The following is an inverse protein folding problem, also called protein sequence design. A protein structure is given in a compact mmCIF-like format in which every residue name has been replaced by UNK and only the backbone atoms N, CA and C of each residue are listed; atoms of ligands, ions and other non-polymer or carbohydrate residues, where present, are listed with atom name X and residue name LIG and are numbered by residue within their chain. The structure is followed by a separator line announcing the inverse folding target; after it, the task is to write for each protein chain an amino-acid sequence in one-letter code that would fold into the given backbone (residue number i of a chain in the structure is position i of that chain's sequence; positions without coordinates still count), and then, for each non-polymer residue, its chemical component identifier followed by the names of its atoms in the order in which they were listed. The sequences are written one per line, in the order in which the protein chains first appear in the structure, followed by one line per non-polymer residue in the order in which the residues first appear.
data_IF_896851187551
#
_entry.id   IF_896851187551
#
_cell.length_a   1.000
_cell.length_b   1.000
_cell.length_c   1.000
_cell.angle_alpha   90.00
_cell.angle_beta   90.00
_cell.angle_gamma   90.00
#
_symmetry.space_group_name_H-M   'P 1'
#
loop_
_entity.id
_entity.type
_entity.pdbx_description
1 polymer ?
#
# COMPACT_ATOMS: atom_id res chain seq x y z
N UNK A 1 -9.89 15.52 6.44
CA UNK A 1 -10.21 13.97 6.99
C UNK A 1 -9.96 13.08 7.99
N UNK A 2 -10.64 12.43 9.22
CA UNK A 2 -10.51 11.88 10.13
C UNK A 2 -9.78 10.65 9.96
N UNK A 3 -8.89 10.20 10.85
CA UNK A 3 -8.40 8.66 10.63
C UNK A 3 -8.95 8.01 11.25
N UNK A 4 -10.57 7.86 11.18
CA UNK A 4 -11.67 6.90 11.93
C UNK A 4 -12.32 6.23 10.60
N UNK A 5 -12.26 7.86 9.20
CA UNK A 5 -12.72 7.61 8.28
C UNK A 5 -12.04 7.14 7.23
N UNK A 6 -10.96 6.96 7.45
CA UNK A 6 -9.86 6.47 6.58
C UNK A 6 -9.47 4.83 7.05
N UNK A 7 -9.33 4.58 8.57
CA UNK A 7 -9.63 3.31 9.02
C UNK A 7 -10.76 2.62 8.70
N UNK A 8 -12.08 3.28 8.81
CA UNK A 8 -13.38 2.67 8.11
C UNK A 8 -13.22 2.33 6.83
N UNK A 9 -12.79 2.80 5.61
CA UNK A 9 -12.70 2.79 4.10
C UNK A 9 -11.80 1.65 4.08
N UNK A 10 -10.72 1.29 4.87
CA UNK A 10 -9.42 0.54 4.70
C UNK A 10 -10.16 -1.06 5.23
N UNK A 11 -10.70 -0.66 6.20
CA UNK A 11 -11.26 -2.42 6.82
C UNK A 11 -12.31 -2.89 5.88
N UNK A 12 -13.37 -1.81 5.44
CA UNK A 12 -14.46 -2.60 4.00
C UNK A 12 -13.82 -3.53 3.07
N UNK A 13 -12.48 -3.53 2.84
CA UNK A 13 -11.01 -4.04 2.18
C UNK A 13 -10.83 -5.61 3.07
N UNK A 14 -11.22 -5.60 4.06
CA UNK A 14 -10.65 -6.84 5.01
C UNK A 14 -11.11 -8.14 4.51
N UNK A 15 -10.46 -9.07 4.50
CA UNK A 15 -10.90 -10.73 3.88
C UNK A 15 -10.95 -11.01 2.45
N UNK A 16 -10.40 -9.72 1.49
CA UNK A 16 -11.00 -9.85 0.28
C UNK A 16 -9.26 -9.98 -0.30
N UNK A 17 -9.91 -11.56 -1.41
CA UNK A 17 -8.76 -11.83 -1.63
C UNK A 17 -7.71 -11.65 -3.07
N UNK A 18 -6.65 -12.30 -2.91
CA UNK A 18 -5.53 -11.57 -3.77
C UNK A 18 -6.19 -11.82 -5.24
N UNK A 19 -6.71 -11.05 -5.65
CA UNK A 19 -6.19 -11.01 -7.06
C UNK A 19 -5.60 -10.17 -8.49
N UNK A 20 -4.81 -10.79 -9.00
CA UNK A 20 -3.78 -9.78 -10.14
C UNK A 20 -4.92 -8.78 -10.42
N UNK A 21 -4.39 -7.48 -10.53
CA UNK A 21 -5.24 -6.40 -11.35
C UNK A 21 -6.83 -6.49 -11.06
N UNK A 22 -7.22 -6.83 -10.27
CA UNK A 22 -8.45 -6.90 -9.74
C UNK A 22 -8.69 -5.80 -8.60
N UNK A 23 -10.10 -4.87 -8.69
CA UNK A 23 -10.50 -3.98 -7.73
C UNK A 23 -11.47 -4.01 -7.64
N UNK A 24 -11.94 -5.27 -6.73
CA UNK A 24 -13.57 -5.45 -6.34
C UNK A 24 -13.57 -5.24 -4.80
N UNK A 25 -13.92 -5.22 -4.09
CA UNK A 25 -14.12 -5.20 -2.71
C UNK A 25 -14.85 -6.58 -2.32
N UNK A 26 -14.34 -7.30 -1.72
CA UNK A 26 -14.83 -8.59 -1.37
C UNK A 26 -14.88 -9.69 -1.83
N UNK A 27 -14.47 -9.43 -3.38
CA UNK A 27 -13.96 -10.37 -5.05
C UNK A 27 -12.33 -10.54 -4.71
N UNK A 28 -12.04 -9.23 -5.16
CA UNK A 28 -10.83 -9.50 -5.79
C UNK A 28 -9.73 -8.06 -5.46
N UNK A 29 -8.52 -8.15 -4.98
CA UNK A 29 -7.75 -6.91 -4.94
C UNK A 29 -6.36 -7.14 -5.05
N UNK A 30 -5.54 -6.68 -5.49
CA UNK A 30 -3.62 -6.81 -5.32
C UNK A 30 -3.00 -5.39 -4.69
N UNK A 31 -2.20 -5.83 -4.57
CA UNK A 31 -1.30 -4.75 -3.73
C UNK A 31 -0.81 -3.46 -4.08
N UNK A 32 -1.66 -3.13 -5.50
CA UNK A 32 -0.95 -2.19 -5.99
C UNK A 32 -2.62 -1.46 -6.05
N UNK A 33 -3.72 -2.04 -6.68
CA UNK A 33 -4.98 -1.67 -6.42
C UNK A 33 -5.43 -1.62 -5.62
N UNK A 34 -5.14 -2.05 -4.41
CA UNK A 34 -5.77 -2.12 -2.79
C UNK A 34 -5.26 -0.64 -2.77
N UNK A 35 -4.20 0.28 -2.68
CA UNK A 35 -4.29 1.86 -2.03
C UNK A 35 -4.75 2.51 -2.82
N UNK A 36 -4.62 2.35 -4.01
CA UNK A 36 -5.48 3.14 -5.32
C UNK A 36 -6.91 3.19 -4.71
N UNK A 37 -7.63 2.00 -4.81
CA UNK A 37 -8.95 1.79 -4.38
C UNK A 37 -9.33 2.70 -2.89
N UNK A 38 -8.65 2.34 -2.10
CA UNK A 38 -8.88 3.28 -1.15
C UNK A 38 -8.60 4.66 -1.53
N UNK A 39 -8.27 5.40 -1.88
CA UNK A 39 -7.41 6.58 -2.03
C UNK A 39 -8.82 6.98 -3.15
N UNK A 40 -9.36 6.30 -4.27
CA UNK A 40 -10.39 6.49 -4.70
C UNK A 40 -11.41 7.14 -4.20
N UNK A 41 -11.52 6.04 -3.00
CA UNK A 41 -13.28 5.66 -2.21
C UNK A 41 -12.79 7.00 -1.40
N UNK A 42 -11.79 7.99 -0.78
CA UNK A 42 -11.80 8.76 0.31
C UNK A 42 -11.95 9.96 -1.07
N UNK A 43 -11.73 10.00 -2.05
CA UNK A 43 -11.63 11.13 -3.16
C UNK A 43 -10.05 11.84 -2.81
N UNK A 44 -9.49 11.29 -2.43
CA UNK A 44 -7.80 12.00 -2.99
C UNK A 44 -7.18 11.26 -4.23
N UNK A 45 -7.74 10.37 -4.97
CA UNK A 45 -7.66 10.12 -6.34
C UNK A 45 -8.55 10.41 -6.91
N UNK A 46 -8.56 10.50 -8.26
CA UNK A 46 -9.79 10.77 -9.16
C UNK A 46 -10.21 9.24 -9.26
N UNK A 47 -11.20 8.98 -9.75
CA UNK A 47 -12.35 7.71 -9.90
C UNK A 47 -11.86 7.42 -11.12
N UNK A 48 -11.19 8.57 -12.41
CA UNK A 48 -10.89 8.29 -13.82
C UNK A 48 -9.40 7.68 -13.80
N UNK A 49 -8.66 7.72 -12.72
CA UNK A 49 -7.65 7.20 -12.87
C UNK A 49 -6.81 5.78 -13.24
N UNK A 50 -6.15 5.26 -13.70
CA UNK A 50 -5.88 4.15 -13.82
C UNK A 50 -4.63 3.91 -13.97
N UNK A 51 -4.09 2.56 -12.93
CA UNK A 51 -3.03 2.33 -13.28
C UNK A 51 -2.18 2.24 -14.42
N UNK A 52 -1.35 1.56 -14.39
CA UNK A 52 -0.27 1.41 -15.31
C UNK A 52 -0.65 -0.72 -15.34
N UNK A 53 -0.15 -1.15 -16.70
CA UNK A 53 -0.71 -2.54 -16.85
C UNK A 53 0.55 -2.61 -16.07
N UNK A 54 0.99 -3.79 -15.41
CA UNK A 54 2.25 -5.04 -14.71
C UNK A 54 1.40 -6.23 -14.82
N UNK A 55 2.98 -7.19 -14.87
CA UNK A 55 2.78 -8.01 -14.89
C UNK A 55 2.51 -8.89 -13.74
N UNK A 56 2.30 -10.15 -13.08
CA UNK A 56 2.06 -10.71 -12.07
C UNK A 56 3.03 -10.89 -10.98
N UNK A 57 4.29 -11.60 -11.73
CA UNK A 57 5.92 -10.98 -11.70
C UNK A 57 6.68 -10.34 -11.68
N UNK A 58 6.17 -8.98 -11.69
CA UNK A 58 6.69 -7.63 -12.36
C UNK A 58 8.12 -7.25 -11.06
N UNK A 59 7.49 -7.98 -10.17
CA UNK A 59 8.91 -7.16 -8.90
C UNK A 59 10.07 -8.25 -9.08
N UNK A 60 9.71 -9.56 -10.00
CA UNK A 60 10.60 -10.27 -10.02
C UNK A 60 11.19 -10.35 -11.78
N UNK A 61 10.83 -9.32 -12.56
CA UNK A 61 11.74 -9.37 -13.58
C UNK A 61 11.63 -7.86 -14.01
N UNK A 62 11.36 -6.79 -13.49
CA UNK A 62 11.41 -5.42 -13.92
C UNK A 62 12.23 -4.88 -12.50
N UNK A 63 13.40 -4.29 -12.76
CA UNK A 63 14.16 -3.25 -11.81
C UNK A 63 12.95 -2.25 -10.92
N UNK A 64 13.64 -1.80 -10.28
CA UNK A 64 13.21 -0.89 -9.42
C UNK A 64 11.80 0.17 -10.20
N UNK A 65 11.61 0.03 -11.32
CA UNK A 65 10.99 1.22 -11.91
C UNK A 65 9.51 1.48 -11.77
N UNK A 66 8.93 0.23 -12.13
CA UNK A 66 7.18 0.28 -12.47
C UNK A 66 6.38 1.25 -11.45
N UNK A 67 6.85 0.71 -10.09
CA UNK A 67 6.03 0.85 -9.06
C UNK A 67 6.17 2.45 -8.84
N UNK A 68 7.45 2.48 -8.74
CA UNK A 68 8.30 3.56 -7.74
C UNK A 68 7.48 4.81 -9.27
N UNK A 69 7.33 5.02 -9.99
CA UNK A 69 6.97 5.69 -11.17
C UNK A 69 5.09 5.60 -10.86
N UNK A 70 4.42 4.74 -10.02
CA UNK A 70 3.08 5.06 -9.72
C UNK A 70 2.98 5.61 -8.64
N UNK A 71 3.76 5.55 -7.54
CA UNK A 71 4.18 6.30 -6.45
C UNK A 71 4.20 7.93 -6.74
N UNK A 72 5.18 7.99 -7.71
CA UNK A 72 5.54 9.14 -7.51
C UNK A 72 4.65 10.27 -8.13
N UNK A 73 3.62 9.70 -9.61
CA UNK A 73 2.40 10.27 -9.74
C UNK A 73 1.30 10.71 -8.78
N UNK A 74 1.25 9.94 -8.13
CA UNK A 74 0.09 10.14 -6.77
C UNK A 74 0.48 10.42 -5.68
N UNK A 75 1.74 10.30 -5.27
CA UNK A 75 1.92 10.58 -3.48
C UNK A 75 3.59 11.09 -3.81
N UNK A 76 3.64 11.52 -2.48
CA UNK A 76 4.79 12.24 -1.95
C UNK A 76 5.41 11.68 -1.36
N UNK A 77 7.13 11.30 -0.81
CA UNK A 77 7.64 10.80 -0.01
C UNK A 77 7.63 10.94 1.15
N UNK A 78 7.50 10.25 1.93
CA UNK A 78 7.88 10.77 3.75
C UNK A 78 8.80 10.38 4.21
N UNK A 79 9.87 11.35 4.41
CA UNK A 79 10.58 10.66 5.00
C UNK A 79 10.86 10.01 6.29
N UNK A 80 11.88 9.30 6.36
CA UNK A 80 11.13 8.15 7.76
C UNK A 80 12.76 8.42 8.20
N UNK A 81 12.83 8.31 10.14
CA UNK A 81 13.94 8.55 10.77
C UNK A 81 14.20 7.35 11.66
N UNK A 82 15.62 6.77 11.24
CA UNK A 82 15.70 5.86 12.27
C UNK A 82 15.52 4.44 11.69
N UNK A 83 14.97 3.55 12.82
CA UNK A 83 14.29 2.10 12.24
C UNK A 83 12.92 1.75 11.91
N UNK A 84 12.59 0.63 11.97
CA UNK A 84 11.37 0.49 11.68
C UNK A 84 10.46 1.14 13.05
N UNK A 85 10.65 0.82 13.98
CA UNK A 85 10.15 1.04 15.03
C UNK A 85 9.93 2.66 15.23
N UNK A 86 10.80 3.32 15.43
CA UNK A 86 11.39 5.05 15.66
C UNK A 86 10.52 5.26 14.15
N UNK A 87 10.78 4.75 13.01
CA UNK A 87 9.38 5.57 11.69
C UNK A 87 8.54 5.41 11.97
N UNK A 88 7.46 4.92 12.54
CA UNK A 88 6.59 4.78 12.81
C UNK A 88 5.90 6.33 13.24
N UNK A 89 6.81 7.39 14.03
CA UNK A 89 6.16 8.13 14.24
C UNK A 89 6.23 9.58 13.26
N UNK A 90 6.96 9.23 11.99
CA UNK A 90 6.33 9.73 10.87
C UNK A 90 5.09 9.50 10.15
N UNK A 91 4.75 8.52 10.49
CA UNK A 91 3.97 8.08 9.41
C UNK A 91 2.19 8.48 9.92
N UNK A 92 1.26 8.79 9.00
CA UNK A 92 -0.19 8.43 9.39
C UNK A 92 -1.20 7.85 8.70
N UNK A 93 -2.20 7.59 9.39
CA UNK A 93 -3.44 6.54 8.59
C UNK A 93 -3.39 7.10 7.20
N UNK A 94 -3.33 5.81 6.34
CA UNK A 94 -3.57 5.74 5.18
C UNK A 94 -2.14 6.10 4.27
N UNK A 95 -1.06 6.55 5.19
CA UNK A 95 0.43 6.41 4.39
C UNK A 95 0.45 5.14 3.56
N UNK A 96 0.98 4.99 2.61
CA UNK A 96 1.80 3.72 1.75
C UNK A 96 3.16 3.54 1.93
N UNK A 97 3.51 1.84 2.48
CA UNK A 97 4.68 1.49 2.79
C UNK A 97 4.57 0.46 1.50
N UNK A 98 5.93 1.04 1.29
CA UNK A 98 6.44 0.50 0.05
C UNK A 98 7.83 -0.99 0.34
N UNK A 99 7.64 -1.83 0.34
CA UNK A 99 8.34 -3.02 0.65
C UNK A 99 9.25 -3.70 -0.19
N UNK A 100 10.77 -3.94 -0.38
CA UNK A 100 11.39 -4.54 -1.13
C UNK A 100 11.61 -6.06 -0.83
N UNK A 101 11.29 -6.45 -2.31
CA UNK A 101 10.87 -8.03 -2.51
C UNK A 101 12.29 -8.17 -3.09
N UNK A 102 13.15 -9.27 -3.27
CA UNK A 102 14.00 -9.57 -4.14
C UNK A 102 14.71 -8.49 -4.47
N UNK A 103 14.71 -7.49 -5.85
CA UNK A 103 15.72 -6.79 -6.66
C UNK A 103 14.73 -5.22 -6.04
N UNK A 104 13.43 -5.59 -6.29
CA UNK A 104 13.34 -4.08 -6.42
C UNK A 104 11.73 -3.84 -5.05
N UNK A 105 11.06 -2.40 -5.45
CA UNK A 105 9.96 -2.52 -4.48
C UNK A 105 8.84 -3.58 -5.60
N UNK A 106 8.58 -4.09 -4.64
CA UNK A 106 7.67 -5.23 -5.02
C UNK A 106 6.51 -5.83 -4.45
N UNK A 107 5.84 -4.55 -3.67
CA UNK A 107 4.88 -5.14 -2.56
C UNK A 107 4.70 -3.53 -1.41
N UNK A 108 3.01 -3.20 -1.37
CA UNK A 108 2.73 -2.54 -1.29
C UNK A 108 2.08 -2.20 0.22
N UNK A 109 1.80 -1.94 1.04
CA UNK A 109 0.65 -2.24 2.13
C UNK A 109 0.19 -0.40 2.84
N UNK A 110 -0.73 -0.06 3.60
CA UNK A 110 -0.92 0.61 4.23
C UNK A 110 -0.89 0.70 5.65
N UNK A 111 -0.36 2.15 6.44
CA UNK A 111 -0.32 2.41 7.85
C UNK A 111 -1.97 2.84 7.98
N UNK A 112 -2.19 2.05 9.43
CA UNK A 112 -3.25 2.03 10.22
C UNK A 112 -3.28 2.29 11.44
N UNK A 113 -1.89 3.05 12.20
CA UNK A 113 -1.95 3.72 13.25
C UNK A 113 -1.51 1.86 14.05
N UNK A 114 -1.12 2.30 15.39
CA UNK A 114 -0.30 1.53 16.05
C UNK A 114 0.81 0.72 15.41
N UNK A 115 1.44 0.94 15.35
CA UNK A 115 2.57 0.38 14.20
C UNK A 115 2.15 -0.98 13.43
N UNK A 116 0.80 -1.23 12.75
CA UNK A 116 0.48 -1.97 12.50
C UNK A 116 0.03 -1.93 10.40
N UNK A 117 0.27 -2.59 9.59
CA UNK A 117 -0.05 -2.43 8.58
C UNK A 117 -1.10 -3.57 8.09
N UNK A 118 -1.81 -3.08 6.93
CA UNK A 118 -2.93 -3.68 6.18
C UNK A 118 -2.46 -3.51 4.97
N UNK A 119 -2.58 -4.82 4.48
CA UNK A 119 -2.26 -5.23 3.14
C UNK A 119 -2.47 -6.51 2.17
N UNK A 120 -2.46 -7.11 1.53
CA UNK A 120 -3.04 -7.83 0.35
C UNK A 120 -2.18 -9.00 0.11
N UNK A 121 -1.96 -10.07 1.36
CA UNK A 121 -1.56 -11.05 1.31
C UNK A 121 -1.59 -12.12 0.22
N UNK A 122 -0.88 -12.87 -0.49
CA UNK A 122 -1.08 -13.38 -1.47
C UNK A 122 -2.29 -14.86 -1.07
N UNK A 123 -2.05 -15.25 0.17
CA UNK A 123 -2.95 -16.63 0.26
C UNK A 123 -4.46 -16.46 1.36
N UNK A 124 -4.21 -15.29 1.77
CA UNK A 124 -4.66 -14.78 2.99
C UNK A 124 -5.95 -13.38 2.54
N UNK A 125 -5.32 -12.92 1.84
CA UNK A 125 -5.98 -11.74 1.39
C UNK A 125 -5.85 -10.23 2.07
N UNK A 126 -6.50 -9.38 2.05
CA UNK A 126 -6.61 -8.26 2.86
C UNK A 126 -6.11 -8.92 4.35
N UNK A 127 -5.34 -8.28 4.98
CA UNK A 127 -4.80 -8.52 6.24
C UNK A 127 -4.07 -7.60 7.37
N UNK A 128 -4.30 -7.83 8.59
CA UNK A 128 -3.88 -6.53 9.24
C UNK A 128 -2.34 -7.21 9.82
N UNK A 129 -1.32 -6.72 10.01
CA UNK A 129 0.17 -7.21 10.99
C UNK A 129 0.80 -6.12 11.72
N UNK A 130 1.80 -6.81 12.44
CA UNK A 130 2.47 -5.75 12.82
C UNK A 130 3.65 -5.38 11.86
N UNK A 131 3.72 -3.98 11.66
CA UNK A 131 5.21 -3.11 10.64
C UNK A 131 6.10 -3.80 10.90
N UNK A 132 6.62 -4.01 12.30
CA UNK A 132 7.87 -5.10 12.61
C UNK A 132 8.08 -6.28 11.83
N UNK A 133 7.37 -7.31 11.64
CA UNK A 133 7.27 -8.04 10.70
C UNK A 133 7.67 -8.05 9.34
N UNK A 134 8.25 -6.90 8.96
CA UNK A 134 8.68 -6.68 7.95
C UNK A 134 9.57 -5.43 7.78
N UNK A 135 10.28 -5.15 8.68
CA UNK A 135 11.74 -4.17 9.28
C UNK A 135 12.54 -4.39 8.38
N UNK A 136 12.62 -5.90 7.91
CA UNK A 136 14.20 -5.98 6.69
C UNK A 136 13.46 -5.38 5.43
N UNK A 137 12.40 -5.22 5.16
CA UNK A 137 11.40 -5.17 3.76
C UNK A 137 11.24 -3.41 3.63
N UNK A 138 10.75 -2.89 4.90
CA UNK A 138 10.34 -1.56 4.69
C UNK A 138 11.34 -0.77 3.51
N UNK A 139 11.45 -0.14 2.58
CA UNK A 139 12.11 0.65 1.65
C UNK A 139 11.79 2.15 1.97
N UNK A 140 10.62 2.56 2.05
CA UNK A 140 10.06 3.56 1.47
C UNK A 140 8.55 3.95 2.18
N UNK A 141 8.17 4.62 2.43
CA UNK A 141 6.81 5.55 3.01
C UNK A 141 6.22 6.53 1.89
N UNK A 142 5.20 7.08 1.22
CA UNK A 142 4.50 7.70 0.67
C UNK A 142 3.28 8.02 1.37
N UNK A 143 3.08 9.30 0.87
CA UNK A 143 1.84 9.79 1.57
C UNK A 143 0.99 10.64 -0.04
N UNK A 144 -0.80 10.07 0.05
CA UNK A 144 -1.29 10.80 -1.19
C UNK A 144 -1.31 11.72 -0.81
N UNK A 145 -1.40 12.80 -1.87
CA UNK A 145 -1.26 14.03 -2.30
C UNK A 145 -3.40 14.72 -1.63
N UNK A 146 -3.40 15.37 -0.68
CA UNK A 146 -4.74 15.72 -0.19
C UNK A 146 -5.13 17.04 -0.11
#
# INVERSE_FOLDING_TARGET
MEDKEILAEILTWKGTRWRHMQAVKGEGVDCVQFPVMVAKNLGWVSDDYKTIKYSRDWATHNDFSVLTRELETLLEAVPLSGDVISCTDDLRFGDVLALKMERCVGHLGMYIGNKQIVHVHIRRGVIIEPISLYAKQLHSAWRFKR
#
